data_IF_354822484853
#
_entry.id   IF_354822484853
#
_cell.length_a   1.000
_cell.length_b   1.000
_cell.length_c   1.000
_cell.angle_alpha   90.00
_cell.angle_beta   90.00
_cell.angle_gamma   90.00
#
_symmetry.space_group_name_H-M   'P 1'
#
loop_
_entity.id
_entity.type
_entity.pdbx_description
1 polymer ?
#
# COMPACT_ATOMS: atom_id res chain seq x y z
N UNK A 1 12.65 17.59 23.17
CA UNK A 1 11.28 16.91 23.41
C UNK A 1 10.40 16.89 23.97
N UNK A 2 9.34 17.41 24.38
CA UNK A 2 8.62 17.71 24.99
C UNK A 2 8.38 16.78 26.19
N UNK A 3 7.61 17.08 27.34
CA UNK A 3 7.50 15.92 27.99
C UNK A 3 6.44 15.15 27.93
N UNK A 4 5.12 15.71 26.82
CA UNK A 4 4.17 15.09 26.62
C UNK A 4 4.57 13.69 25.64
N UNK A 5 5.64 14.05 24.22
CA UNK A 5 6.22 13.48 24.08
C UNK A 5 7.06 12.03 24.54
N UNK A 6 7.64 12.57 25.46
CA UNK A 6 8.52 11.36 26.05
C UNK A 6 7.61 10.77 26.82
N UNK A 7 6.25 10.59 27.37
CA UNK A 7 5.45 10.16 28.44
C UNK A 7 4.89 8.84 26.83
N UNK A 8 4.47 9.42 25.91
CA UNK A 8 3.85 8.71 25.03
C UNK A 8 4.83 8.07 24.22
N UNK A 9 5.73 7.87 24.12
CA UNK A 9 7.03 7.23 23.72
C UNK A 9 7.20 6.00 24.95
N UNK A 10 7.22 6.38 25.81
CA UNK A 10 7.58 5.51 27.28
C UNK A 10 6.29 4.37 27.53
N UNK A 11 4.76 4.92 26.96
CA UNK A 11 4.03 4.23 27.67
C UNK A 11 3.50 3.43 25.65
N UNK A 12 3.79 3.42 24.70
CA UNK A 12 3.74 2.91 23.47
C UNK A 12 3.84 1.66 23.70
N UNK A 13 2.86 0.38 23.61
CA UNK A 13 2.73 -1.13 23.74
C UNK A 13 2.76 -1.57 22.01
N UNK A 14 4.02 -2.65 21.94
CA UNK A 14 3.72 -3.08 20.42
C UNK A 14 2.49 -3.72 20.04
N UNK A 15 2.00 -3.69 18.64
CA UNK A 15 1.20 -4.28 18.77
C UNK A 15 1.21 -4.70 16.92
N UNK A 16 1.29 -5.78 16.36
CA UNK A 16 1.61 -6.62 15.45
C UNK A 16 0.23 -6.26 14.33
N UNK A 17 0.85 -5.75 13.38
CA UNK A 17 0.26 -4.75 11.93
C UNK A 17 0.59 -6.71 10.75
N UNK A 18 -0.85 -6.71 10.56
CA UNK A 18 -0.58 -7.77 9.18
C UNK A 18 -0.77 -7.02 8.10
N UNK A 19 -0.14 -7.44 7.07
CA UNK A 19 -0.36 -6.82 5.42
C UNK A 19 -0.93 -7.92 4.69
N UNK A 20 -1.84 -7.58 3.92
CA UNK A 20 -2.25 -8.34 2.31
C UNK A 20 -1.28 -8.35 1.15
N UNK A 21 -0.80 -9.39 0.98
CA UNK A 21 -0.06 -9.19 -0.11
C UNK A 21 -0.99 -9.37 -1.74
N UNK A 22 -1.20 -8.60 -2.58
CA UNK A 22 -1.93 -9.02 -4.04
C UNK A 22 -0.93 -8.70 -4.59
N UNK A 23 -1.22 -9.67 -5.87
CA UNK A 23 -0.70 -9.91 -7.12
C UNK A 23 -1.59 -9.45 -8.19
N UNK A 24 -0.90 -8.06 -8.58
CA UNK A 24 -1.40 -7.21 -9.64
C UNK A 24 -0.51 -7.12 -10.46
N UNK A 25 0.47 -8.09 -11.65
CA UNK A 25 1.35 -7.58 -12.30
C UNK A 25 0.68 -6.37 -13.81
N UNK A 26 -0.72 -6.52 -13.92
CA UNK A 26 -1.20 -6.09 -14.72
C UNK A 26 -1.05 -4.60 -14.18
N UNK A 27 -0.85 -4.06 -13.20
CA UNK A 27 0.01 -2.85 -12.80
C UNK A 27 0.38 -2.43 -13.07
N UNK A 28 1.99 -3.25 -13.01
CA UNK A 28 2.95 -3.52 -13.37
C UNK A 28 3.31 -2.96 -14.84
N UNK A 29 2.46 -3.37 -15.68
CA UNK A 29 2.53 -3.38 -17.60
C UNK A 29 2.10 -2.33 -17.58
N UNK A 30 1.46 -1.48 -16.80
CA UNK A 30 1.08 -0.39 -16.83
C UNK A 30 1.94 1.44 -16.95
N UNK A 31 1.83 1.94 -17.98
CA UNK A 31 3.07 2.59 -18.44
C UNK A 31 3.07 4.13 -17.31
N UNK A 32 1.46 4.37 -17.05
CA UNK A 32 1.19 5.51 -16.47
C UNK A 32 1.01 5.11 -14.42
N UNK A 33 1.52 4.43 -14.32
CA UNK A 33 1.27 2.68 -13.28
C UNK A 33 3.35 3.47 -13.01
N UNK A 34 3.89 2.57 -14.04
CA UNK A 34 5.69 3.32 -13.95
C UNK A 34 5.94 4.18 -13.64
N UNK A 35 5.01 5.45 -14.50
CA UNK A 35 5.75 6.53 -14.48
C UNK A 35 5.37 7.11 -13.18
N UNK A 36 4.25 7.27 -12.44
CA UNK A 36 3.55 7.26 -11.18
C UNK A 36 4.74 6.77 -10.04
N UNK A 37 5.02 5.76 -10.38
CA UNK A 37 5.99 4.72 -9.32
C UNK A 37 7.43 5.09 -9.27
N UNK A 38 7.95 5.44 -10.28
CA UNK A 38 8.66 6.49 -10.92
C UNK A 38 9.25 7.50 -9.70
N UNK A 39 7.98 8.63 -9.81
CA UNK A 39 8.03 10.48 -9.06
C UNK A 39 6.95 10.20 -7.96
N UNK A 40 7.05 9.10 -7.68
CA UNK A 40 5.97 9.50 -6.53
C UNK A 40 6.31 9.59 -4.93
N UNK A 41 6.26 9.58 -3.93
CA UNK A 41 6.85 9.33 -2.55
C UNK A 41 6.65 7.44 -1.64
N UNK A 42 6.18 6.63 -2.98
CA UNK A 42 5.19 5.43 -2.59
C UNK A 42 6.19 4.48 -1.83
N UNK A 43 6.06 3.43 -0.94
CA UNK A 43 7.03 2.85 -0.12
C UNK A 43 6.96 1.87 -1.35
N UNK A 44 8.34 1.48 -1.88
CA UNK A 44 8.19 0.43 -2.14
C UNK A 44 10.08 -0.16 -2.87
N UNK A 45 9.79 -1.25 -2.92
CA UNK A 45 11.07 -2.14 -3.56
C UNK A 45 11.91 -1.92 -5.03
N UNK A 46 11.14 -1.14 -5.17
CA UNK A 46 11.57 -0.27 -6.45
C UNK A 46 12.55 0.41 -6.74
N UNK A 47 13.69 0.06 -8.07
CA UNK A 47 14.69 1.25 -7.91
C UNK A 47 14.08 2.60 -8.18
N UNK A 48 13.28 2.90 -8.76
CA UNK A 48 12.69 4.42 -9.22
C UNK A 48 13.47 4.38 -10.25
N UNK A 49 14.09 3.30 -11.23
CA UNK A 49 15.19 4.12 -12.51
C UNK A 49 14.69 2.80 -13.44
N UNK A 50 14.41 3.15 -14.48
CA UNK A 50 13.77 2.22 -15.57
C UNK A 50 12.50 1.43 -15.36
N UNK A 51 12.23 0.47 -16.54
CA UNK A 51 11.20 -0.42 -16.30
C UNK A 51 11.34 -1.53 -15.63
N UNK A 52 9.87 -1.80 -15.25
CA UNK A 52 10.01 -3.19 -14.20
C UNK A 52 10.48 -4.23 -15.36
N UNK A 53 11.57 -5.38 -15.09
CA UNK A 53 11.55 -6.28 -15.79
C UNK A 53 10.98 -7.73 -15.61
N UNK A 54 10.90 -8.80 -15.92
CA UNK A 54 10.72 -10.06 -15.41
C UNK A 54 11.65 -10.54 -14.41
N UNK A 55 10.91 -10.88 -13.16
CA UNK A 55 11.93 -10.97 -11.97
C UNK A 55 12.58 -10.37 -11.09
N UNK A 56 12.24 -8.89 -11.47
CA UNK A 56 12.36 -8.02 -10.66
C UNK A 56 11.46 -7.68 -9.54
N UNK A 57 11.94 -7.34 -7.90
CA UNK A 57 11.13 -7.26 -6.99
C UNK A 57 10.91 -6.26 -6.90
N UNK A 58 9.82 -5.87 -7.38
CA UNK A 58 8.68 -4.54 -7.36
C UNK A 58 7.60 -3.99 -5.98
N UNK A 59 7.51 -4.61 -5.34
CA UNK A 59 6.55 -4.44 -4.39
C UNK A 59 6.22 -3.23 -3.50
N UNK A 60 5.39 -2.44 -3.92
CA UNK A 60 4.51 -1.44 -3.43
C UNK A 60 3.60 -1.23 -2.19
N UNK A 61 3.86 -1.02 -0.81
CA UNK A 61 3.18 -0.89 0.34
C UNK A 61 2.13 0.35 0.14
N UNK A 62 1.03 0.11 0.24
CA UNK A 62 -0.17 1.29 0.33
C UNK A 62 -0.85 0.94 1.92
N UNK A 63 -1.29 1.87 2.19
CA UNK A 63 -2.20 2.13 3.33
C UNK A 63 -3.76 2.28 2.92
N UNK A 64 -4.89 1.53 3.07
CA UNK A 64 -5.68 1.75 2.50
C UNK A 64 -6.88 1.86 3.49
N UNK A 65 -8.39 2.72 3.31
CA UNK A 65 -8.71 2.90 4.40
C UNK A 65 -9.92 1.46 4.62
N UNK A 66 -10.05 1.14 6.48
CA UNK A 66 -11.00 0.08 6.76
C UNK A 66 -12.41 0.34 5.96
N UNK A 67 -12.67 1.66 5.65
CA UNK A 67 -14.49 1.60 4.85
C UNK A 67 -13.98 0.74 3.48
N UNK A 68 -13.11 0.51 2.75
CA UNK A 68 -13.02 0.40 1.46
C UNK A 68 -13.62 1.07 0.39
N UNK A 69 -13.96 2.50 1.17
CA UNK A 69 -14.70 3.38 -0.30
C UNK A 69 -13.79 4.23 -1.53
N UNK A 70 -12.18 3.73 -1.34
CA UNK A 70 -11.68 4.77 -1.73
C UNK A 70 -10.61 5.43 -1.42
N UNK A 71 -10.32 5.56 -0.05
CA UNK A 71 -9.48 6.10 0.50
C UNK A 71 -8.29 5.61 0.79
N UNK A 72 -7.20 6.19 0.98
CA UNK A 72 -5.81 5.56 1.27
C UNK A 72 -4.39 6.44 1.11
N UNK A 73 -3.32 6.09 1.17
CA UNK A 73 -2.55 6.81 1.54
C UNK A 73 -1.61 7.16 -0.11
N UNK A 74 -1.80 6.45 -1.04
CA UNK A 74 -1.57 6.64 -1.97
C UNK A 74 -2.98 6.52 -3.31
N UNK A 75 -4.00 7.17 -3.57
CA UNK A 75 -5.39 7.13 -3.97
C UNK A 75 -5.17 7.77 -4.87
N UNK A 76 -4.27 8.56 -4.84
CA UNK A 76 -3.64 8.91 -6.35
C UNK A 76 -3.26 8.57 -7.61
N UNK A 77 -2.71 7.20 -7.21
CA UNK A 77 -1.88 6.16 -7.90
C UNK A 77 -3.25 5.90 -9.07
N UNK A 78 -2.40 5.68 -9.79
CA UNK A 78 -2.92 4.83 -11.34
C UNK A 78 -3.65 3.29 -11.07
N UNK A 79 -4.85 2.49 -10.94
CA UNK A 79 -5.42 2.14 -10.71
C UNK A 79 -5.87 1.81 -9.45
N UNK A 80 -6.11 2.66 -8.46
CA UNK A 80 -6.00 2.34 -7.32
C UNK A 80 -7.64 1.76 -7.34
N UNK A 81 -8.63 2.39 -7.79
CA UNK A 81 -9.86 1.42 -7.31
C UNK A 81 -9.79 -0.15 -8.19
N UNK A 82 -9.21 -0.26 -8.87
CA UNK A 82 -8.83 -2.08 -9.16
C UNK A 82 -8.32 -2.74 -7.41
N UNK A 83 -6.96 -1.83 -7.23
CA UNK A 83 -6.56 -2.64 -5.92
C UNK A 83 -7.74 -2.24 -4.79
N UNK A 84 -8.16 -1.50 -4.69
CA UNK A 84 -9.80 -1.66 -3.37
C UNK A 84 -10.80 -2.85 -3.82
N UNK A 85 -10.78 -2.80 -5.32
CA UNK A 85 -11.70 -4.11 -5.36
C UNK A 85 -11.00 -5.57 -5.23
N UNK A 86 -9.97 -5.46 -5.62
CA UNK A 86 -9.20 -6.69 -5.36
C UNK A 86 -8.81 -7.15 -4.14
N UNK A 87 -8.85 -5.71 -3.10
CA UNK A 87 -8.87 -6.08 -1.44
C UNK A 87 -10.51 -6.91 -1.18
N UNK A 88 -11.07 -5.78 -1.11
CA UNK A 88 -12.63 -5.98 -1.39
C UNK A 88 -12.93 -8.08 -1.30
N UNK A 89 -11.76 -8.14 -2.93
CA UNK A 89 -12.66 -9.61 -3.29
C UNK A 89 -11.31 -10.50 -2.40
N UNK A 90 -10.68 -10.30 -1.72
CA UNK A 90 -9.63 -11.20 -1.16
C UNK A 90 -9.95 -10.83 0.49
N UNK A 91 -10.96 -10.40 1.02
CA UNK A 91 -11.10 -9.93 2.44
C UNK A 91 -12.61 -9.87 3.21
N UNK A 92 -13.22 -9.78 1.71
CA UNK A 92 -14.82 -9.31 1.71
C UNK A 92 -15.24 -7.92 1.86
N UNK A 93 -16.61 -7.92 2.45
CA UNK A 93 -17.28 -6.55 2.28
C UNK A 93 -16.99 -6.12 3.81
N UNK A 94 -16.79 -4.89 3.59
CA UNK A 94 -17.21 -4.25 4.92
C UNK A 94 -18.40 -4.06 5.57
N UNK A 95 -18.50 -2.85 6.57
CA UNK A 95 -17.45 -2.25 6.74
C UNK A 95 -16.28 -3.03 8.18
N UNK A 96 -15.32 -2.94 7.62
CA UNK A 96 -14.26 -2.91 9.06
C UNK A 96 -13.98 -1.77 9.33
N UNK A 97 -13.41 -2.20 10.40
CA UNK A 97 -13.16 -0.73 11.82
C UNK A 97 -11.78 -1.27 12.46
N UNK A 98 -11.17 -0.22 12.46
CA UNK A 98 -9.88 -0.18 13.39
C UNK A 98 -8.82 0.69 12.06
N UNK A 99 -7.64 -0.10 12.52
CA UNK A 99 -6.36 0.48 11.34
C UNK A 99 -6.82 0.56 10.09
N UNK A 100 -5.46 0.95 9.48
CA UNK A 100 -5.32 0.98 7.68
C UNK A 100 -4.74 -0.30 7.45
N UNK A 101 -5.43 -0.88 6.57
CA UNK A 101 -4.77 -1.99 5.92
C UNK A 101 -3.53 -2.02 5.38
N UNK A 102 -2.52 -2.57 5.73
CA UNK A 102 -1.03 -2.62 5.07
C UNK A 102 -1.76 -3.86 3.67
N UNK A 103 -1.43 -3.43 2.34
CA UNK A 103 -1.08 -3.84 1.19
C UNK A 103 -0.29 -3.57 0.75
N UNK A 104 0.42 -5.15 0.10
CA UNK A 104 1.75 -4.97 -0.51
C UNK A 104 1.20 -5.41 -1.98
N UNK A 105 1.52 -4.62 -2.69
CA UNK A 105 1.19 -5.02 -4.72
C UNK A 105 2.63 -5.74 -4.81
N UNK A 106 2.08 -6.71 -5.96
CA UNK A 106 3.15 -7.53 -5.96
C UNK A 106 3.13 -7.96 -7.87
N UNK A 107 4.34 -7.38 -8.16
CA UNK A 107 4.61 -8.07 -9.59
C UNK A 107 4.43 -9.60 -9.98
N UNK A 108 4.02 -10.12 -8.73
CA UNK A 108 4.77 -11.45 -9.18
C UNK A 108 3.28 -12.55 -8.53
#
# INVERSE_FOLDING_TARGET
MSAHVRHAVASAVSSPITGIKLSVPELFAQPEFIRWLNNSHAMTWHSRQGPISEGDIADVAVFVDPSLTGEGTDSDMPGWEHVVDKLRAAIGEGPFTGNHFVVVLSNS
#
